data_IF_851546132186
#
_entry.id   IF_851546132186
#
_cell.length_a   1.000
_cell.length_b   1.000
_cell.length_c   1.000
_cell.angle_alpha   90.00
_cell.angle_beta   90.00
_cell.angle_gamma   90.00
#
_symmetry.space_group_name_H-M   'P 1'
#
loop_
_entity.id
_entity.type
_entity.pdbx_description
1 polymer ?
#
# COMPACT_ATOMS: atom_id res chain seq x y z
N UNK A 1 -15.79 40.32 -5.78
CA UNK A 1 -15.38 39.43 -6.90
C UNK A 1 -14.13 38.89 -5.77
N UNK A 2 -14.15 37.17 -5.11
CA UNK A 2 -13.16 36.78 -4.68
C UNK A 2 -12.52 36.60 -5.67
N UNK A 3 -10.97 36.52 -5.87
CA UNK A 3 -9.48 36.17 -6.94
C UNK A 3 -10.38 34.54 -7.31
N UNK A 4 -10.38 34.67 -8.94
CA UNK A 4 -10.12 33.18 -8.68
C UNK A 4 -8.32 32.86 -9.27
N UNK A 5 -8.77 31.45 -8.14
CA UNK A 5 -7.62 30.96 -7.92
C UNK A 5 -7.28 30.04 -9.01
N UNK A 6 -5.78 29.74 -9.53
CA UNK A 6 -5.11 29.27 -10.42
C UNK A 6 -5.21 27.90 -10.04
N UNK A 7 -5.89 26.86 -10.86
CA UNK A 7 -5.77 25.43 -11.02
C UNK A 7 -4.31 24.70 -10.10
N UNK A 8 -3.45 25.28 -10.81
CA UNK A 8 -2.51 24.93 -9.93
C UNK A 8 -1.66 24.87 -8.57
N UNK A 9 -1.95 26.15 -8.38
CA UNK A 9 -2.40 26.82 -6.78
C UNK A 9 -3.68 25.84 -5.76
N UNK A 10 -4.59 25.29 -6.42
CA UNK A 10 -5.18 24.10 -5.75
C UNK A 10 -4.96 23.20 -6.45
N UNK A 11 -4.89 22.61 -7.23
CA UNK A 11 -3.69 21.08 -6.88
C UNK A 11 -2.47 21.19 -5.98
N UNK A 12 -1.70 22.07 -5.77
CA UNK A 12 -1.03 22.24 -4.89
C UNK A 12 -1.07 22.15 -3.19
N UNK A 13 -2.97 22.81 -3.67
CA UNK A 13 -3.51 22.75 -1.76
C UNK A 13 -3.86 21.34 -1.76
N UNK A 14 -4.00 21.18 -2.35
CA UNK A 14 -4.80 19.66 -2.00
C UNK A 14 -3.48 17.87 -2.71
N UNK A 15 -2.05 18.28 -2.62
CA UNK A 15 -1.68 17.64 -2.68
C UNK A 15 -0.98 17.47 -0.99
N UNK A 16 -0.98 18.65 -0.54
CA UNK A 16 -1.13 18.82 0.88
C UNK A 16 -2.09 17.98 2.03
N UNK A 17 -3.23 17.79 1.18
CA UNK A 17 -4.44 17.54 1.74
C UNK A 17 -4.46 15.68 1.91
N UNK A 18 -5.09 15.19 3.13
CA UNK A 18 -4.83 13.51 3.54
C UNK A 18 -5.84 13.14 2.21
N UNK A 19 -5.13 12.12 1.54
CA UNK A 19 -5.69 11.21 0.37
C UNK A 19 -7.14 10.86 0.64
N UNK A 20 -7.81 10.60 1.70
CA UNK A 20 -9.08 10.04 1.76
C UNK A 20 -10.25 10.88 1.58
N UNK A 21 -9.20 12.44 2.44
CA UNK A 21 -10.16 13.81 2.23
C UNK A 21 -10.51 14.35 0.88
N UNK A 22 -9.17 13.84 0.16
CA UNK A 22 -9.13 14.37 -1.24
C UNK A 22 -10.55 14.09 -2.15
N UNK A 23 -10.32 12.70 -2.16
CA UNK A 23 -11.78 11.79 -3.10
C UNK A 23 -13.07 11.91 -2.34
N UNK A 24 -13.34 12.27 -0.73
CA UNK A 24 -14.84 11.58 -0.43
C UNK A 24 -15.31 13.24 0.14
N UNK A 25 -14.33 14.04 0.58
CA UNK A 25 -14.51 15.31 0.39
C UNK A 25 -14.14 16.78 -0.53
N UNK A 26 -13.14 16.89 -0.46
CA UNK A 26 -13.08 17.99 -1.67
C UNK A 26 -13.25 17.92 -3.07
N UNK A 27 -13.20 16.70 -3.81
CA UNK A 27 -14.18 16.11 -4.52
C UNK A 27 -15.62 16.72 -4.80
N UNK A 28 -16.11 17.09 -3.77
CA UNK A 28 -17.54 17.36 -3.53
C UNK A 28 -17.42 18.62 -3.33
N UNK A 29 -16.52 19.34 -3.48
CA UNK A 29 -17.05 21.09 -3.18
C UNK A 29 -17.37 21.66 -4.04
N UNK A 30 -16.81 21.59 -5.17
CA UNK A 30 -17.68 21.96 -6.69
C UNK A 30 -16.68 21.11 -8.07
N UNK A 31 -17.33 22.22 -9.22
CA UNK A 31 -16.85 21.32 -10.21
C UNK A 31 -15.51 21.65 -10.78
N UNK A 32 -14.65 22.56 -9.89
CA UNK A 32 -13.34 22.84 -10.38
C UNK A 32 -12.48 22.22 -9.03
N UNK A 33 -12.58 21.88 -8.15
CA UNK A 33 -12.38 20.95 -7.32
C UNK A 33 -12.15 19.59 -7.94
N UNK A 34 -13.66 18.50 -8.27
CA UNK A 34 -13.79 18.06 -8.97
C UNK A 34 -12.43 17.59 -9.88
N UNK A 35 -12.38 18.27 -10.80
CA UNK A 35 -11.25 18.12 -12.14
C UNK A 35 -10.04 18.42 -11.63
N UNK A 36 -9.81 18.81 -10.71
CA UNK A 36 -8.57 18.58 -10.08
C UNK A 36 -8.13 17.11 -9.31
N UNK A 37 -9.50 17.05 -8.59
CA UNK A 37 -8.84 15.50 -8.09
C UNK A 37 -9.26 14.41 -9.03
N UNK A 38 -9.91 14.74 -9.95
CA UNK A 38 -9.83 13.44 -10.99
C UNK A 38 -8.73 13.89 -12.09
N UNK A 39 -7.85 14.63 -11.49
CA UNK A 39 -6.41 14.84 -12.67
C UNK A 39 -5.55 13.91 -12.83
N UNK A 40 -4.88 13.43 -13.80
CA UNK A 40 -3.99 12.20 -13.31
C UNK A 40 -2.46 13.25 -12.75
N UNK A 41 -2.36 14.69 -12.91
CA UNK A 41 -1.29 15.39 -12.74
C UNK A 41 -0.79 15.22 -11.24
N UNK A 42 -2.62 15.10 -10.34
CA UNK A 42 -2.92 15.05 -8.78
C UNK A 42 -1.85 13.98 -7.86
N UNK A 43 -2.40 12.91 -8.53
CA UNK A 43 -2.15 11.84 -8.19
C UNK A 43 -0.72 11.50 -8.35
N UNK A 44 -0.14 11.27 -9.88
CA UNK A 44 1.23 11.84 -9.91
C UNK A 44 2.29 12.35 -9.27
N UNK A 45 1.50 13.38 -8.93
CA UNK A 45 2.53 14.03 -8.05
C UNK A 45 3.03 13.49 -6.56
N UNK A 46 1.06 13.38 -6.02
CA UNK A 46 1.54 12.55 -4.68
C UNK A 46 2.11 11.34 -4.56
N UNK A 47 2.31 10.20 -5.95
CA UNK A 47 3.12 9.10 -5.67
C UNK A 47 4.45 9.53 -6.54
N UNK A 48 4.82 10.77 -6.66
CA UNK A 48 6.27 10.94 -6.80
C UNK A 48 6.66 11.62 -5.36
N UNK A 49 5.90 12.65 -4.65
CA UNK A 49 6.14 13.18 -3.66
C UNK A 49 6.22 11.99 -2.29
N UNK A 50 5.64 11.13 -2.31
CA UNK A 50 5.71 9.38 -1.48
C UNK A 50 6.52 8.73 -2.28
N UNK A 51 7.27 8.48 -3.16
CA UNK A 51 9.00 7.60 -3.71
C UNK A 51 7.78 6.59 -4.40
N UNK A 52 6.77 6.30 -4.46
CA UNK A 52 5.86 5.93 -5.25
C UNK A 52 6.44 5.50 -7.29
N UNK A 53 6.63 4.61 -7.08
CA UNK A 53 7.06 4.35 -8.93
C UNK A 53 6.11 3.27 -9.67
N UNK A 54 6.18 3.41 -11.31
CA UNK A 54 5.65 2.29 -11.24
C UNK A 54 6.60 1.11 -11.95
N UNK A 55 6.51 0.22 -12.04
CA UNK A 55 7.12 -1.44 -11.40
C UNK A 55 7.78 -1.12 -13.70
N UNK A 56 7.01 -0.76 -14.26
CA UNK A 56 7.05 -0.76 -15.50
C UNK A 56 7.31 0.75 -16.08
N UNK A 57 8.49 1.45 -16.79
CA UNK A 57 8.19 2.62 -17.35
C UNK A 57 7.21 2.64 -18.66
N UNK A 58 7.22 1.35 -19.51
CA UNK A 58 6.26 1.39 -20.40
C UNK A 58 4.59 1.49 -20.55
N UNK A 59 4.37 1.03 -18.90
CA UNK A 59 3.18 0.80 -18.72
C UNK A 59 2.48 1.72 -17.61
N UNK A 60 2.22 2.73 -18.32
CA UNK A 60 1.36 4.10 -17.19
C UNK A 60 0.58 3.36 -16.12
N UNK A 61 0.06 3.55 -15.21
CA UNK A 61 -1.22 3.21 -14.81
C UNK A 61 -2.41 3.75 -15.86
N UNK A 62 -4.28 3.53 -15.73
CA UNK A 62 -5.05 3.95 -16.75
C UNK A 62 -5.90 4.64 -15.47
N UNK A 63 -5.16 4.45 -13.89
CA UNK A 63 -6.19 5.48 -13.00
C UNK A 63 -4.78 5.64 -11.98
N UNK A 64 -4.33 6.85 -12.06
CA UNK A 64 -3.09 7.07 -11.33
C UNK A 64 -3.98 7.11 -9.69
N UNK A 65 -4.90 7.37 -9.38
CA UNK A 65 -5.98 7.56 -7.78
C UNK A 65 -5.78 6.20 -7.36
N UNK A 66 -6.32 5.31 -8.06
CA UNK A 66 -6.31 4.19 -7.88
C UNK A 66 -4.82 3.55 -7.38
N UNK A 67 -4.02 3.72 -8.42
CA UNK A 67 -2.62 3.29 -8.47
C UNK A 67 -2.09 3.66 -6.99
N UNK A 68 -1.84 5.45 -6.77
CA UNK A 68 -1.74 5.62 -5.54
C UNK A 68 -2.16 4.81 -4.26
N UNK A 69 -3.26 4.49 -4.06
CA UNK A 69 -4.10 3.69 -2.94
C UNK A 69 -3.05 2.47 -2.50
N UNK A 70 -3.26 2.04 -4.10
CA UNK A 70 -2.50 0.50 -4.04
C UNK A 70 -1.31 0.32 -3.31
N UNK A 71 -0.69 1.66 -4.25
CA UNK A 71 0.93 1.73 -3.69
C UNK A 71 1.06 1.87 -1.99
N UNK A 72 -0.01 3.04 -1.81
CA UNK A 72 0.46 3.34 0.21
C UNK A 72 -0.58 2.21 0.54
N UNK A 73 -1.34 1.15 0.27
CA UNK A 73 -1.54 0.10 0.87
C UNK A 73 -0.73 -1.74 1.07
N UNK A 74 0.32 -1.21 0.12
CA UNK A 74 1.24 -2.17 -0.43
C UNK A 74 2.53 -2.63 1.14
N UNK A 75 1.60 -3.84 1.72
CA UNK A 75 2.48 -4.39 2.46
C UNK A 75 1.95 -5.80 1.97
N UNK A 76 2.91 -6.98 3.27
CA UNK A 76 2.35 -8.26 3.21
C UNK A 76 1.11 -8.13 4.14
N UNK A 77 0.22 -8.82 4.02
CA UNK A 77 -0.93 -9.16 4.29
C UNK A 77 -0.86 -10.67 5.14
N UNK A 78 0.05 -11.31 4.79
CA UNK A 78 0.14 -12.68 5.40
C UNK A 78 0.82 -12.36 6.95
N UNK A 79 0.74 -12.95 7.82
CA UNK A 79 0.67 -12.74 9.55
C UNK A 79 1.67 -13.82 9.29
N UNK A 80 2.77 -13.48 9.92
CA UNK A 80 3.98 -14.40 10.42
C UNK A 80 4.45 -15.01 9.43
N UNK A 81 4.80 -14.99 8.25
CA UNK A 81 5.23 -15.35 6.86
C UNK A 81 6.45 -16.21 7.50
N UNK A 82 6.97 -15.82 8.56
CA UNK A 82 9.23 -16.40 8.66
C UNK A 82 9.13 -17.68 9.74
N UNK A 83 7.64 -17.84 10.62
CA UNK A 83 7.57 -18.47 12.26
C UNK A 83 8.56 -17.89 13.00
N UNK A 84 8.69 -16.27 13.01
CA UNK A 84 9.59 -15.36 13.98
C UNK A 84 8.14 -15.47 14.88
N UNK A 85 7.44 -15.74 15.37
CA UNK A 85 6.15 -16.12 16.09
C UNK A 85 5.55 -17.49 16.36
N UNK A 86 6.67 -17.91 16.29
CA UNK A 86 5.84 -19.36 15.97
C UNK A 86 4.91 -19.59 15.24
N UNK A 87 3.57 -20.34 14.97
CA UNK A 87 2.79 -20.65 14.69
C UNK A 87 1.53 -19.67 14.58
N UNK A 88 1.72 -18.44 15.56
CA UNK A 88 0.83 -17.70 15.75
C UNK A 88 0.60 -16.76 14.60
N UNK A 89 -0.73 -16.34 14.20
CA UNK A 89 -1.36 -16.06 12.90
C UNK A 89 -1.72 -17.28 11.79
N UNK A 90 -1.49 -18.13 12.01
CA UNK A 90 -1.28 -19.62 11.19
C UNK A 90 -2.54 -20.55 11.68
N UNK A 91 -3.20 -20.88 10.95
CA UNK A 91 -4.60 -21.97 11.39
C UNK A 91 -4.35 -23.40 10.71
N UNK A 92 -3.74 -24.59 11.92
CA UNK A 92 -3.49 -25.20 11.27
C UNK A 92 -4.70 -26.64 10.99
N UNK A 93 -4.22 -26.91 9.83
CA UNK A 93 -5.65 -27.58 8.74
C UNK A 93 -4.76 -29.07 9.32
N UNK A 94 -3.90 -29.72 9.06
CA UNK A 94 -3.62 -30.84 9.34
C UNK A 94 -2.41 -30.68 9.96
N UNK A 95 -1.78 -31.87 11.27
CA UNK A 95 -1.17 -31.88 11.82
C UNK A 95 -0.60 -33.28 12.43
N UNK A 96 -0.23 -33.79 10.87
CA UNK A 96 -0.09 -35.48 11.20
C UNK A 96 1.56 -35.90 11.84
N UNK A 97 2.06 -36.60 12.11
CA UNK A 97 3.32 -37.54 12.75
C UNK A 97 3.89 -36.60 14.01
N UNK A 98 4.67 -35.85 13.47
CA UNK A 98 5.28 -35.12 14.75
C UNK A 98 4.90 -33.50 14.50
N UNK A 99 4.02 -33.47 13.87
CA UNK A 99 3.23 -31.82 13.95
C UNK A 99 4.12 -31.27 12.99
N UNK A 100 3.74 -30.21 12.84
CA UNK A 100 3.94 -28.55 12.55
C UNK A 100 5.16 -28.56 13.10
N UNK A 101 6.56 -27.72 12.84
CA UNK A 101 7.49 -27.18 14.19
C UNK A 101 8.21 -26.04 13.47
N UNK A 102 9.18 -25.68 13.62
CA UNK A 102 9.64 -24.23 13.66
C UNK A 102 11.32 -24.82 13.05
N UNK A 103 12.03 -24.41 11.99
CA UNK A 103 13.41 -24.72 12.19
C UNK A 103 13.72 -23.42 12.29
N UNK A 104 15.29 -23.17 12.31
CA UNK A 104 16.07 -22.46 12.20
C UNK A 104 17.11 -22.40 11.12
N UNK A 105 17.93 -21.44 10.45
CA UNK A 105 19.15 -21.69 10.24
C UNK A 105 20.36 -20.62 10.68
N UNK A 106 21.05 -21.18 11.29
CA UNK A 106 22.18 -20.59 11.95
C UNK A 106 22.59 -21.13 12.70
N UNK A 107 23.58 -20.28 13.46
CA UNK A 107 24.02 -20.51 14.99
C UNK A 107 23.56 -19.77 16.22
N UNK A 108 22.56 -18.93 16.29
CA UNK A 108 22.03 -17.83 17.17
C UNK A 108 20.61 -17.82 17.16
N UNK A 109 20.02 -16.89 18.60
CA UNK A 109 18.19 -16.86 18.11
C UNK A 109 18.24 -16.18 17.42
N UNK A 110 18.93 -15.11 16.35
CA UNK A 110 18.71 -13.70 15.06
C UNK A 110 18.56 -15.01 14.03
N UNK A 111 18.53 -15.86 14.00
CA UNK A 111 18.61 -17.08 12.71
C UNK A 111 17.30 -16.56 12.26
N UNK A 112 17.33 -17.06 10.35
CA UNK A 112 15.91 -16.80 9.90
C UNK A 112 15.15 -18.54 10.42
N UNK A 113 13.62 -18.16 10.55
CA UNK A 113 12.92 -19.03 10.87
C UNK A 113 12.18 -19.96 9.88
N UNK A 114 12.17 -21.02 9.70
CA UNK A 114 10.87 -21.33 9.05
C UNK A 114 10.31 -22.64 9.54
N UNK A 115 8.87 -22.91 8.56
CA UNK A 115 7.83 -23.53 9.17
C UNK A 115 8.23 -24.99 7.82
N UNK A 116 8.12 -25.86 9.30
CA UNK A 116 8.41 -27.71 9.16
C UNK A 116 7.69 -28.72 9.02
N UNK A 117 6.86 -29.37 7.84
CA UNK A 117 6.04 -30.24 8.03
C UNK A 117 6.43 -31.50 8.95
N UNK A 118 6.06 -32.76 9.40
CA UNK A 118 5.84 -33.71 9.89
C UNK A 118 6.12 -34.78 8.45
N UNK A 119 6.22 -35.75 8.41
CA UNK A 119 5.92 -37.14 7.33
C UNK A 119 4.39 -37.73 7.25
N UNK A 120 3.71 -37.40 7.88
CA UNK A 120 2.03 -37.56 7.80
C UNK A 120 1.09 -36.26 7.57
#
# INVERSE_FOLDING_TARGET
MLPVLPLEVLEEILLNVHPHQVVCVCRLVCHEWKEVVDSDSLWREKCRREGYQTCDSTKLPEDWCLFYFLCKKRHNLIKNPRAEDKLNGWHIMKNGGDQWNIGSVGPNDTDLKYFVTSYE
#
